data_IF_578565160923
#
_entry.id   IF_578565160923
#
_cell.length_a   1.000
_cell.length_b   1.000
_cell.length_c   1.000
_cell.angle_alpha   90.00
_cell.angle_beta   90.00
_cell.angle_gamma   90.00
#
_symmetry.space_group_name_H-M   'P 1'
#
loop_
_entity.id
_entity.type
_entity.pdbx_description
1 polymer ?
#
# COMPACT_ATOMS: atom_id res chain seq x y z
N UNK A 1 -17.17 -5.71 -2.39
CA UNK A 1 -17.27 -4.74 -3.58
C UNK A 1 -15.88 -4.46 -3.96
N UNK A 2 -16.15 -5.05 -5.63
CA UNK A 2 -14.96 -4.96 -6.51
C UNK A 2 -14.46 -3.55 -6.56
N UNK A 3 -13.16 -3.23 -6.56
CA UNK A 3 -12.42 -1.89 -6.58
C UNK A 3 -12.32 -1.11 -7.84
N UNK A 4 -12.75 -0.58 -8.69
CA UNK A 4 -12.57 -0.16 -9.45
C UNK A 4 -10.88 -0.28 -9.71
N UNK A 5 -10.69 -0.96 -11.26
CA UNK A 5 -8.99 -1.73 -10.67
C UNK A 5 -8.06 -0.21 -11.36
N UNK A 6 -8.45 0.86 -12.10
CA UNK A 6 -7.57 1.84 -12.61
C UNK A 6 -7.57 3.13 -11.09
N UNK A 7 -8.63 2.83 -10.41
CA UNK A 7 -8.79 3.46 -8.88
C UNK A 7 -7.65 2.95 -7.91
N UNK A 8 -7.88 1.72 -8.27
CA UNK A 8 -6.91 0.52 -7.31
C UNK A 8 -5.44 1.19 -7.58
N UNK A 9 -5.45 1.28 -8.52
CA UNK A 9 -3.81 0.96 -9.27
C UNK A 9 -2.95 2.67 -8.86
N UNK A 10 -4.25 3.77 -8.87
CA UNK A 10 -4.00 5.06 -8.21
C UNK A 10 -3.70 5.13 -7.21
N UNK A 11 -4.05 4.25 -6.15
CA UNK A 11 -3.87 4.39 -4.58
C UNK A 11 -2.84 3.63 -4.41
N UNK A 12 -2.43 2.22 -5.29
CA UNK A 12 -1.00 1.75 -4.81
C UNK A 12 0.20 2.71 -5.13
N UNK A 13 0.17 3.53 -6.10
CA UNK A 13 1.32 4.79 -6.30
C UNK A 13 1.29 5.73 -5.07
N UNK A 14 0.09 6.57 -4.73
CA UNK A 14 -0.21 7.52 -3.73
C UNK A 14 0.61 6.65 -2.91
N UNK A 15 0.49 5.43 -2.17
CA UNK A 15 0.60 4.68 -1.13
C UNK A 15 1.98 4.67 -1.22
N UNK A 16 2.92 3.53 -2.46
CA UNK A 16 4.42 3.72 -2.17
C UNK A 16 4.99 4.74 -2.12
N UNK A 17 4.32 5.84 -2.53
CA UNK A 17 5.12 7.54 -2.70
C UNK A 17 5.09 7.67 -1.34
N UNK A 18 4.41 7.58 -0.72
CA UNK A 18 4.07 8.32 0.79
C UNK A 18 4.88 7.34 1.71
N UNK A 19 4.99 5.80 1.46
CA UNK A 19 5.91 4.58 2.17
C UNK A 19 7.16 5.37 1.99
N UNK A 20 7.54 5.61 1.11
CA UNK A 20 9.25 5.86 0.85
C UNK A 20 9.66 7.47 1.27
N UNK A 21 8.83 7.91 1.19
CA UNK A 21 8.72 9.18 2.08
C UNK A 21 9.28 8.93 3.91
N UNK A 22 8.27 8.62 3.93
CA UNK A 22 7.72 8.65 5.92
C UNK A 22 9.16 7.42 6.15
N UNK A 23 9.42 6.36 5.24
CA UNK A 23 10.87 5.47 5.71
C UNK A 23 12.06 5.91 5.26
N UNK A 24 12.18 7.28 4.71
CA UNK A 24 13.22 7.37 3.52
C UNK A 24 14.15 6.49 3.17
N UNK A 25 13.24 5.25 2.23
CA UNK A 25 13.40 4.25 1.19
C UNK A 25 13.78 5.41 -0.01
N UNK A 26 14.77 4.45 -0.84
CA UNK A 26 14.12 5.01 -2.61
C UNK A 26 13.07 4.60 -2.78
N UNK A 27 12.30 5.06 -3.69
CA UNK A 27 11.26 4.79 -4.42
C UNK A 27 10.98 3.24 -4.75
N UNK A 28 12.33 2.93 -5.10
CA UNK A 28 12.67 1.56 -5.93
C UNK A 28 12.53 0.18 -4.58
N UNK A 29 13.30 0.80 -3.49
CA UNK A 29 12.83 -0.44 -2.23
C UNK A 29 11.53 -0.43 -1.67
N UNK A 30 10.92 0.87 -1.80
CA UNK A 30 9.48 0.67 -1.45
C UNK A 30 8.47 0.18 -2.22
N UNK A 31 8.78 0.48 -3.33
CA UNK A 31 7.91 -0.25 -4.44
C UNK A 31 8.34 -2.19 -4.50
N UNK A 32 9.44 -2.41 -4.38
CA UNK A 32 9.85 -3.85 -3.92
C UNK A 32 9.39 -4.48 -2.80
N UNK A 33 9.50 -3.85 -1.32
CA UNK A 33 8.34 -4.14 -0.55
C UNK A 33 6.99 -4.04 -0.40
N UNK A 34 6.52 -3.20 -1.11
CA UNK A 34 5.08 -3.18 -1.37
C UNK A 34 4.39 -4.16 -2.31
N UNK A 35 5.00 -5.33 -3.18
CA UNK A 35 4.51 -6.21 -3.99
C UNK A 35 4.82 -7.31 -2.91
N UNK A 36 5.51 -7.55 -2.05
CA UNK A 36 5.61 -8.70 -1.30
C UNK A 36 5.19 -8.80 0.01
N UNK A 37 4.43 -7.28 -0.12
CA UNK A 37 4.06 -7.27 1.21
C UNK A 37 2.33 -8.35 1.06
N UNK A 38 2.28 -8.54 2.90
CA UNK A 38 0.59 -8.86 3.01
C UNK A 38 0.14 -8.03 2.77
N UNK A 39 0.19 -6.82 3.36
CA UNK A 39 -0.25 -5.51 3.06
C UNK A 39 -1.36 -5.46 1.56
N UNK A 40 -0.01 -5.50 0.52
CA UNK A 40 -0.88 -5.32 -0.45
C UNK A 40 -1.43 -6.70 -1.17
N UNK A 41 -1.59 -7.47 -0.66
CA UNK A 41 -1.89 -8.74 -0.84
C UNK A 41 -3.84 -8.91 -0.42
N UNK A 42 -3.61 -8.29 0.92
CA UNK A 42 -5.28 -7.61 1.68
C UNK A 42 -5.61 -6.56 0.95
N UNK A 43 -4.75 -5.87 0.60
CA UNK A 43 -5.50 -4.62 -0.73
C UNK A 43 -5.47 -4.72 -1.60
N UNK A 44 -5.27 -5.69 -2.31
CA UNK A 44 -5.52 -6.50 -4.02
C UNK A 44 -6.66 -7.37 -3.47
N UNK A 45 -7.12 -7.99 -2.69
CA UNK A 45 -7.99 -9.04 -2.35
C UNK A 45 -9.32 -8.64 -1.80
N UNK A 46 -9.02 -7.22 -1.79
CA UNK A 46 -10.20 -6.75 -0.75
C UNK A 46 -10.53 -6.79 0.24
N UNK A 47 -9.43 -7.65 1.21
CA UNK A 47 -9.52 -8.08 2.28
C UNK A 47 -9.89 -6.61 3.42
N UNK A 48 -10.60 -7.09 4.53
CA UNK A 48 -10.34 -5.58 5.88
C UNK A 48 -11.37 -4.96 5.25
N UNK A 49 -11.62 -4.26 4.28
CA UNK A 49 -11.94 -3.40 3.43
C UNK A 49 -10.96 -2.34 3.20
N UNK A 50 -9.45 -2.78 2.93
CA UNK A 50 -8.58 -2.06 3.18
C UNK A 50 -8.40 -1.15 1.81
N UNK A 51 -8.85 -1.38 0.65
CA UNK A 51 -9.41 -0.63 -0.83
C UNK A 51 -9.98 1.08 -0.20
N UNK A 52 -10.90 0.56 0.71
CA UNK A 52 -11.71 2.08 1.66
C UNK A 52 -10.94 2.82 2.41
N UNK A 53 -9.91 2.29 2.94
CA UNK A 53 -9.48 3.18 4.22
C UNK A 53 -8.61 4.26 3.38
N UNK A 54 -7.81 4.84 4.30
CA UNK A 54 -6.54 6.54 3.96
C UNK A 54 -5.72 5.76 3.27
N UNK A 55 -4.55 6.44 2.34
CA UNK A 55 -3.66 6.03 2.20
C UNK A 55 -2.39 5.73 3.49
N UNK A 56 -2.93 6.78 4.28
CA UNK A 56 -1.83 7.06 5.42
C UNK A 56 -1.99 5.66 6.39
N UNK A 57 -3.40 5.40 6.65
CA UNK A 57 -3.59 4.19 7.55
C UNK A 57 -3.00 2.69 6.73
N UNK A 58 -2.92 2.15 5.18
CA UNK A 58 -1.99 1.44 4.69
C UNK A 58 -0.82 1.38 4.75
N UNK A 59 -0.24 2.77 4.72
CA UNK A 59 1.29 2.89 5.40
C UNK A 59 1.44 2.58 6.37
N UNK A 60 0.56 3.10 7.39
CA UNK A 60 1.03 2.47 8.72
C UNK A 60 1.11 0.84 9.07
N UNK A 61 0.20 -0.05 8.13
CA UNK A 61 -0.05 -1.02 7.94
C UNK A 61 1.55 -1.49 7.35
N UNK A 62 1.98 -1.55 6.43
CA UNK A 62 3.45 -1.46 5.71
C UNK A 62 4.31 -1.35 6.17
N UNK A 63 4.72 -0.34 7.13
CA UNK A 63 5.58 0.20 8.28
C UNK A 63 5.38 -0.89 9.67
N UNK A 64 3.92 -0.96 10.48
CA UNK A 64 4.22 -2.56 10.93
C UNK A 64 4.52 -3.63 10.47
N UNK A 65 4.62 -3.98 9.41
CA UNK A 65 5.16 -5.00 8.15
C UNK A 65 6.42 -5.36 8.26
N UNK A 66 7.30 -3.91 8.04
CA UNK A 66 7.95 -3.97 7.85
C UNK A 66 9.18 -3.87 8.91
N UNK A 67 8.70 -3.60 10.27
CA UNK A 67 9.27 -4.02 11.68
C UNK A 67 9.63 -5.60 12.22
#
# INVERSE_FOLDING_TARGET
MEANKILLQMKYVRIIALFAEQMRFSLEDALNFFYHSQTYRELRCGIADLHCRSDQYIVDELKLEYR
#
